data_IF_979681483735
#
_entry.id   IF_979681483735
#
_cell.length_a   1.000
_cell.length_b   1.000
_cell.length_c   1.000
_cell.angle_alpha   90.00
_cell.angle_beta   90.00
_cell.angle_gamma   90.00
#
_symmetry.space_group_name_H-M   'P 1'
#
loop_
_entity.id
_entity.type
_entity.pdbx_description
1 polymer ?
#
# COMPACT_ATOMS: atom_id res chain seq x y z
N UNK A 1 -63.63 7.76 -36.36
CA UNK A 1 -63.40 7.74 -35.09
C UNK A 1 -62.17 7.62 -34.58
N UNK A 2 -61.72 8.91 -34.06
CA UNK A 2 -61.63 9.64 -33.07
C UNK A 2 -61.06 8.44 -31.87
N UNK A 3 -59.99 8.73 -31.15
CA UNK A 3 -59.26 9.91 -30.31
C UNK A 3 -58.05 9.34 -29.41
N UNK A 4 -57.10 9.91 -30.17
CA UNK A 4 -56.37 11.17 -29.51
C UNK A 4 -55.74 10.47 -27.88
N UNK A 5 -54.17 11.44 -27.84
CA UNK A 5 -53.08 11.93 -26.58
C UNK A 5 -52.50 11.03 -25.96
N UNK A 6 -51.39 11.02 -25.22
CA UNK A 6 -50.33 12.19 -25.70
C UNK A 6 -49.06 11.05 -24.66
N UNK A 7 -47.78 11.66 -25.43
CA UNK A 7 -46.93 12.50 -24.11
C UNK A 7 -45.96 12.89 -25.33
N UNK A 8 -46.04 14.39 -25.28
CA UNK A 8 -44.82 15.36 -25.32
C UNK A 8 -43.38 15.00 -25.48
N UNK A 9 -42.89 15.74 -26.68
CA UNK A 9 -41.55 16.50 -26.64
C UNK A 9 -41.94 18.00 -26.41
N UNK A 10 -40.78 18.81 -26.65
CA UNK A 10 -39.87 19.14 -27.24
C UNK A 10 -38.36 19.92 -27.28
N UNK A 11 -37.49 19.26 -28.58
CA UNK A 11 -36.74 20.23 -28.67
C UNK A 11 -35.82 20.57 -28.12
N UNK A 12 -34.56 20.84 -28.62
CA UNK A 12 -34.02 21.95 -29.03
C UNK A 12 -31.71 21.87 -28.97
N UNK A 13 -31.83 21.91 -30.39
CA UNK A 13 -30.22 22.68 -30.98
C UNK A 13 -29.27 21.45 -30.47
N UNK A 14 -28.33 20.98 -31.40
CA UNK A 14 -27.67 21.67 -32.73
C UNK A 14 -26.33 22.12 -31.81
N UNK A 15 -25.55 21.49 -32.52
CA UNK A 15 -24.14 22.37 -33.71
C UNK A 15 -22.77 21.89 -32.29
N UNK A 16 -21.50 21.43 -33.17
CA UNK A 16 -20.18 21.29 -32.95
C UNK A 16 -19.51 21.60 -31.47
N UNK A 17 -18.88 20.35 -31.13
CA UNK A 17 -17.20 20.17 -31.97
C UNK A 17 -16.47 19.41 -31.23
N UNK A 18 -15.70 18.80 -31.84
CA UNK A 18 -14.08 17.95 -31.46
C UNK A 18 -13.25 19.34 -31.41
N UNK A 19 -13.02 19.67 -30.14
CA UNK A 19 -11.29 20.11 -30.15
C UNK A 19 -10.74 19.41 -29.29
N UNK A 20 -9.33 18.78 -29.71
CA UNK A 20 -8.07 19.76 -30.25
C UNK A 20 -7.78 19.40 -28.50
N UNK A 21 -7.30 18.43 -28.15
CA UNK A 21 -5.59 18.96 -27.39
C UNK A 21 -4.61 19.24 -28.04
N UNK A 22 -4.34 20.57 -28.08
CA UNK A 22 -3.03 20.96 -28.15
C UNK A 22 -2.09 20.88 -28.12
N UNK A 23 -1.19 20.21 -29.52
CA UNK A 23 0.38 19.66 -29.27
C UNK A 23 0.68 20.87 -29.69
N UNK A 24 1.31 21.42 -28.40
CA UNK A 24 2.11 22.78 -28.61
C UNK A 24 3.64 21.88 -28.61
N UNK A 25 3.67 21.26 -29.83
CA UNK A 25 5.05 21.26 -30.84
C UNK A 25 5.91 22.51 -30.50
N UNK A 26 6.65 23.10 -29.42
CA UNK A 26 7.65 24.42 -29.90
C UNK A 26 8.60 23.55 -30.42
N UNK A 27 8.48 23.57 -31.54
CA UNK A 27 9.52 23.93 -32.74
C UNK A 27 11.44 24.03 -31.84
N UNK A 28 11.67 22.98 -31.77
CA UNK A 28 13.59 23.09 -31.63
C UNK A 28 13.99 23.25 -33.05
N UNK A 29 14.58 24.85 -32.56
CA UNK A 29 15.31 24.86 -34.30
C UNK A 29 16.40 24.56 -34.22
N UNK A 30 16.32 23.64 -36.20
CA UNK A 30 17.24 23.20 -36.20
C UNK A 30 18.33 24.11 -36.24
N UNK A 31 19.66 23.74 -35.72
CA UNK A 31 20.64 24.41 -36.17
C UNK A 31 21.55 23.83 -37.46
N UNK A 32 21.61 24.53 -38.26
CA UNK A 32 22.47 24.67 -39.38
C UNK A 32 23.75 24.79 -39.24
N UNK A 33 24.42 23.78 -39.53
CA UNK A 33 26.20 24.07 -39.55
C UNK A 33 26.69 24.78 -41.16
N UNK A 34 26.60 25.69 -41.29
CA UNK A 34 27.45 26.45 -42.08
C UNK A 34 27.56 28.14 -42.02
N UNK A 35 27.89 28.77 -40.87
CA UNK A 35 28.79 29.77 -41.47
C UNK A 35 29.53 30.36 -40.30
N UNK A 36 31.13 30.56 -41.27
CA UNK A 36 32.44 30.85 -40.50
C UNK A 36 32.23 32.71 -40.11
N UNK A 37 33.18 32.37 -38.96
CA UNK A 37 33.67 34.15 -38.41
C UNK A 37 32.95 34.80 -37.80
N UNK A 38 33.12 34.99 -36.63
CA UNK A 38 34.07 36.18 -36.28
C UNK A 38 34.65 36.53 -34.59
N UNK A 39 35.70 36.58 -34.71
CA UNK A 39 36.51 36.27 -33.57
C UNK A 39 36.65 36.82 -32.58
N UNK A 40 36.93 36.74 -31.47
CA UNK A 40 37.76 37.13 -30.05
C UNK A 40 36.92 38.31 -29.28
N UNK A 41 36.76 37.75 -27.90
CA UNK A 41 37.41 38.62 -26.92
C UNK A 41 37.57 38.29 -25.49
N UNK A 42 38.87 37.93 -25.41
CA UNK A 42 39.32 37.38 -24.16
C UNK A 42 39.43 36.45 -23.18
N UNK A 43 39.91 35.84 -22.80
CA UNK A 43 40.83 34.96 -21.70
C UNK A 43 40.95 35.44 -20.51
N UNK A 44 40.75 34.75 -19.15
CA UNK A 44 41.75 35.30 -18.05
C UNK A 44 40.24 35.71 -17.13
N UNK A 45 39.98 34.79 -15.97
CA UNK A 45 40.80 34.52 -14.75
C UNK A 45 40.74 33.16 -14.27
N UNK A 46 41.59 32.25 -14.18
CA UNK A 46 42.00 30.84 -13.40
C UNK A 46 41.93 31.35 -11.94
N UNK A 47 41.55 30.28 -10.71
CA UNK A 47 41.95 30.26 -9.62
C UNK A 47 41.18 31.30 -9.20
N UNK A 48 40.57 30.76 -8.04
CA UNK A 48 40.86 30.08 -6.37
C UNK A 48 39.31 30.01 -5.65
N UNK A 49 38.71 29.47 -4.60
CA UNK A 49 39.21 28.27 -3.77
C UNK A 49 38.88 27.40 -3.51
N UNK A 50 38.75 25.63 -3.66
CA UNK A 50 38.24 25.11 -3.59
C UNK A 50 39.05 24.73 -1.88
N UNK A 51 37.92 24.56 -0.85
CA UNK A 51 38.36 23.67 0.61
C UNK A 51 37.20 23.54 1.38
N UNK A 52 36.86 22.09 1.34
CA UNK A 52 35.79 21.45 2.38
C UNK A 52 36.31 20.04 2.36
N UNK A 53 37.00 19.34 3.03
CA UNK A 53 37.48 18.15 3.78
C UNK A 53 36.63 16.83 3.18
N UNK A 54 37.44 15.98 2.41
CA UNK A 54 36.59 14.69 2.36
C UNK A 54 36.65 13.67 3.43
N UNK A 55 35.56 13.20 4.07
CA UNK A 55 35.03 12.19 4.44
C UNK A 55 34.43 11.30 3.70
N UNK A 56 35.35 10.62 3.03
CA UNK A 56 34.97 9.42 2.14
C UNK A 56 34.28 8.13 3.31
N UNK A 57 33.32 7.93 3.38
CA UNK A 57 33.04 6.46 3.19
C UNK A 57 31.44 5.83 2.50
N UNK A 58 31.95 4.79 1.54
CA UNK A 58 30.90 3.83 0.79
C UNK A 58 29.63 4.33 0.12
N UNK A 59 29.50 4.05 -0.68
CA UNK A 59 28.05 3.99 -1.82
C UNK A 59 27.69 2.34 -1.56
N UNK A 60 26.70 2.13 -1.74
CA UNK A 60 25.97 0.59 -2.56
C UNK A 60 24.95 1.56 -3.29
N UNK A 61 25.20 0.57 -4.33
CA UNK A 61 24.37 1.75 -5.29
C UNK A 61 22.46 1.58 -5.03
N UNK A 62 22.00 2.99 -5.59
CA UNK A 62 20.60 3.00 -6.22
C UNK A 62 20.65 4.11 -7.26
N UNK A 63 20.05 3.77 -7.91
CA UNK A 63 19.37 4.53 -9.34
C UNK A 63 19.27 5.51 -8.73
N UNK A 64 19.40 6.90 -9.84
CA UNK A 64 18.40 7.89 -9.61
C UNK A 64 17.13 7.83 -9.67
N UNK A 65 16.71 7.82 -8.05
CA UNK A 65 15.27 7.72 -7.87
C UNK A 65 14.39 9.40 -8.50
N UNK A 66 13.02 9.12 -8.42
CA UNK A 66 12.54 10.27 -8.59
C UNK A 66 11.82 11.08 -7.83
N UNK A 67 12.41 10.88 -6.78
CA UNK A 67 12.40 11.41 -5.17
C UNK A 67 13.08 12.54 -4.82
N UNK A 68 13.31 13.66 -4.74
CA UNK A 68 13.99 14.68 -4.29
C UNK A 68 15.27 14.26 -2.67
N UNK A 69 16.01 14.37 -2.99
CA UNK A 69 17.40 13.88 -3.19
C UNK A 69 17.73 14.50 -0.79
N UNK A 70 16.69 15.14 -0.44
CA UNK A 70 16.77 15.75 0.82
C UNK A 70 16.61 14.40 1.71
N UNK A 71 17.24 14.81 2.87
CA UNK A 71 17.02 13.66 3.85
C UNK A 71 16.47 14.76 4.94
N UNK A 72 15.27 14.12 5.86
CA UNK A 72 14.95 14.36 6.76
C UNK A 72 15.22 13.74 8.55
N UNK A 73 14.91 14.83 9.05
CA UNK A 73 15.20 13.81 10.28
C UNK A 73 13.59 12.98 10.86
N UNK A 74 13.91 11.93 11.73
CA UNK A 74 12.95 11.26 12.15
C UNK A 74 11.95 11.92 13.05
N UNK A 75 10.87 12.78 12.32
CA UNK A 75 9.83 13.20 13.36
C UNK A 75 8.48 13.08 12.48
N UNK A 76 7.58 13.15 13.58
CA UNK A 76 6.05 12.44 13.10
C UNK A 76 5.48 13.69 11.89
N UNK A 77 5.89 15.04 12.14
CA UNK A 77 5.72 15.90 10.67
C UNK A 77 6.33 15.77 9.52
N UNK A 78 7.89 15.20 9.53
CA UNK A 78 8.29 14.92 8.45
C UNK A 78 7.79 13.71 8.01
N UNK A 79 7.57 12.73 8.77
CA UNK A 79 6.78 11.43 8.16
C UNK A 79 5.71 11.57 7.24
N UNK A 80 5.06 12.27 8.14
CA UNK A 80 3.34 12.90 7.38
C UNK A 80 3.74 13.80 5.71
N UNK A 81 4.86 14.55 5.80
CA UNK A 81 5.37 15.28 5.00
C UNK A 81 5.69 14.20 3.73
N UNK A 82 6.67 13.27 3.91
CA UNK A 82 6.81 12.42 3.17
C UNK A 82 5.47 11.30 2.77
N UNK A 83 4.87 11.17 3.49
CA UNK A 83 4.04 10.18 2.86
C UNK A 83 2.36 11.13 2.25
N UNK A 84 2.96 12.22 2.07
CA UNK A 84 2.05 13.27 1.43
C UNK A 84 2.26 13.22 -0.17
N UNK A 85 3.30 12.77 -0.27
CA UNK A 85 4.10 12.21 -1.62
C UNK A 85 3.36 11.23 -2.30
N UNK A 86 3.32 9.97 -1.37
CA UNK A 86 2.68 8.93 -1.78
C UNK A 86 1.28 8.83 -1.55
N UNK A 87 0.38 9.46 -0.79
CA UNK A 87 -1.03 9.56 -0.44
C UNK A 87 -1.78 9.30 -1.96
N UNK A 88 -1.38 10.45 -2.84
CA UNK A 88 -2.22 10.10 -4.45
C UNK A 88 -2.70 8.94 -4.55
N UNK A 89 -1.30 8.27 -4.38
CA UNK A 89 -1.09 6.58 -5.07
C UNK A 89 -1.98 5.90 -4.26
N UNK A 90 -1.69 5.75 -2.70
CA UNK A 90 -2.69 5.02 -1.98
C UNK A 90 -4.03 5.55 -2.04
N UNK A 91 -4.56 6.91 -1.96
CA UNK A 91 -5.79 7.63 -2.73
C UNK A 91 -6.40 6.10 -3.71
N UNK A 92 -5.41 6.28 -5.38
CA UNK A 92 -5.97 6.01 -6.07
C UNK A 92 -6.03 4.24 -6.08
N UNK A 93 -5.72 4.02 -5.12
CA UNK A 93 -5.87 2.48 -4.95
C UNK A 93 -6.93 2.11 -3.99
N UNK A 94 -7.54 2.53 -3.54
CA UNK A 94 -8.68 2.93 -2.26
C UNK A 94 -8.04 2.69 -1.21
N UNK A 95 -7.20 3.29 -1.05
CA UNK A 95 -6.63 3.13 0.81
C UNK A 95 -6.00 4.84 0.92
N UNK A 96 -5.57 4.80 2.06
CA UNK A 96 -4.80 6.00 2.77
C UNK A 96 -4.03 5.52 4.12
N UNK A 97 -3.11 6.58 4.43
CA UNK A 97 -2.35 5.97 5.66
C UNK A 97 -2.08 7.21 6.97
N UNK A 98 -2.56 7.33 7.92
CA UNK A 98 -1.96 8.11 9.01
C UNK A 98 -1.23 7.55 9.69
N UNK A 99 0.20 8.64 11.04
CA UNK A 99 0.93 8.56 11.58
C UNK A 99 0.80 8.10 12.63
N UNK A 100 0.25 7.32 13.65
CA UNK A 100 0.10 6.95 14.74
C UNK A 100 1.09 7.72 16.12
N UNK A 101 2.46 7.11 15.77
CA UNK A 101 3.74 7.40 16.88
C UNK A 101 5.07 7.45 15.98
N UNK A 102 5.93 8.20 16.18
CA UNK A 102 6.96 8.35 15.65
C UNK A 102 8.55 8.06 17.02
N UNK A 103 8.45 6.42 17.76
CA UNK A 103 9.23 6.44 19.12
C UNK A 103 10.55 5.38 18.60
N UNK A 104 11.57 5.57 19.07
CA UNK A 104 12.68 4.38 19.04
C UNK A 104 13.64 4.14 17.98
N UNK A 105 13.01 5.31 16.57
CA UNK A 105 13.65 4.70 14.97
C UNK A 105 12.12 3.63 14.68
N UNK A 106 11.01 3.79 15.38
CA UNK A 106 10.33 2.59 15.23
C UNK A 106 8.74 3.83 14.33
N UNK A 107 8.26 3.54 13.43
CA UNK A 107 7.28 4.23 12.91
C UNK A 107 6.02 3.40 12.98
N UNK A 108 5.19 3.85 13.59
CA UNK A 108 3.73 3.21 13.76
C UNK A 108 2.36 4.12 13.33
N UNK A 109 1.93 3.18 11.68
CA UNK A 109 1.10 3.69 11.06
C UNK A 109 0.01 3.00 11.03
N UNK A 110 -1.03 3.95 10.70
CA UNK A 110 -2.56 2.92 10.65
C UNK A 110 -2.96 3.22 9.26
N UNK A 111 -3.19 1.90 8.44
CA UNK A 111 -3.75 2.08 7.22
C UNK A 111 -5.13 1.97 7.15
N UNK A 112 -5.68 2.78 6.42
CA UNK A 112 -6.87 3.30 6.17
C UNK A 112 -7.99 2.40 4.48
N UNK A 113 -9.07 2.75 4.37
CA UNK A 113 -9.70 1.56 3.21
C UNK A 113 -9.37 0.46 2.81
N UNK A 114 -9.68 0.15 1.88
CA UNK A 114 -9.81 -1.55 1.29
C UNK A 114 -8.21 -2.07 1.37
N UNK A 115 -7.43 -1.50 1.83
CA UNK A 115 -6.11 -1.89 1.99
C UNK A 115 -5.73 -2.19 3.45
N UNK A 116 -6.95 -1.56 4.22
CA UNK A 116 -6.27 -2.34 5.81
C UNK A 116 -6.90 -3.22 6.03
N UNK A 117 -8.25 -3.73 5.24
CA UNK A 117 -9.02 -5.42 5.71
C UNK A 117 -8.85 -6.26 4.80
N UNK A 118 -7.45 -6.20 3.96
CA UNK A 118 -7.37 -7.05 2.90
C UNK A 118 -5.89 -7.84 3.63
N UNK A 119 -5.49 -8.66 4.05
CA UNK A 119 -4.37 -9.24 4.22
C UNK A 119 -3.04 -9.53 3.45
N UNK A 120 -3.41 -9.86 1.98
CA UNK A 120 -2.43 -9.23 1.43
C UNK A 120 -2.33 -8.00 0.94
N UNK A 121 -3.17 -6.48 0.49
CA UNK A 121 -3.05 -5.71 0.59
C UNK A 121 -2.33 -5.39 1.56
N UNK A 122 -2.53 -5.29 2.78
CA UNK A 122 -1.60 -4.31 3.63
C UNK A 122 0.09 -4.99 3.75
N UNK A 123 0.03 -6.08 3.13
CA UNK A 123 1.55 -6.48 3.22
C UNK A 123 2.47 -5.87 2.29
N UNK A 124 2.04 -5.72 0.96
CA UNK A 124 2.41 -4.92 -0.01
C UNK A 124 2.39 -3.49 0.08
N UNK A 125 1.64 -2.75 0.49
CA UNK A 125 1.33 -1.37 0.93
C UNK A 125 2.21 -1.10 1.93
N UNK A 126 2.39 -1.81 3.26
CA UNK A 126 3.49 -1.61 4.44
C UNK A 126 4.98 -1.77 3.41
N UNK A 127 5.27 -2.29 2.65
CA UNK A 127 6.45 -2.95 1.88
C UNK A 127 6.84 -1.29 1.12
N UNK A 128 5.53 -1.07 0.44
CA UNK A 128 5.44 0.31 -0.17
C UNK A 128 6.02 1.31 0.42
N UNK A 129 5.63 1.52 0.94
CA UNK A 129 5.46 2.75 2.43
C UNK A 129 7.13 2.66 3.10
N UNK A 130 7.45 1.60 3.44
CA UNK A 130 8.26 1.25 4.14
C UNK A 130 9.96 1.63 3.36
N UNK A 131 9.92 1.26 1.77
CA UNK A 131 10.40 1.83 1.28
C UNK A 131 11.15 3.40 0.93
N UNK A 132 9.68 4.16 0.49
CA UNK A 132 9.66 5.12 0.15
C UNK A 132 10.64 6.16 1.87
N UNK A 133 9.83 5.87 3.16
CA UNK A 133 10.25 6.10 4.36
C UNK A 133 12.07 5.68 4.74
N UNK A 134 12.39 4.60 3.85
CA UNK A 134 13.75 3.83 4.40
C UNK A 134 14.81 4.90 2.93
N UNK A 135 14.45 5.25 2.12
CA UNK A 135 14.82 6.26 1.45
C UNK A 135 15.27 7.87 1.83
N UNK A 136 14.15 8.05 2.41
CA UNK A 136 13.98 9.76 3.04
C UNK A 136 14.78 9.62 4.55
N UNK A 137 14.74 8.95 5.15
CA UNK A 137 15.08 9.14 6.64
C UNK A 137 16.65 7.78 6.75
N UNK A 138 16.89 7.06 6.30
CA UNK A 138 18.03 6.31 5.85
C UNK A 138 17.93 5.30 7.41
N UNK A 139 18.78 5.67 8.29
CA UNK A 139 19.27 4.55 9.13
C UNK A 139 18.40 4.98 10.24
N UNK A 140 18.01 5.90 10.39
CA UNK A 140 17.13 6.32 11.86
C UNK A 140 15.70 5.40 11.26
N UNK A 141 15.25 5.30 10.61
CA UNK A 141 14.21 4.39 10.15
C UNK A 141 14.52 2.61 10.51
N UNK A 142 13.98 2.15 11.90
CA UNK A 142 14.69 0.75 12.39
C UNK A 142 13.79 0.42 11.74
N UNK A 143 12.53 0.32 12.40
CA UNK A 143 11.07 -0.75 11.86
C UNK A 143 9.81 -0.09 11.50
N UNK A 144 8.64 -0.30 10.48
CA UNK A 144 7.43 0.06 10.77
C UNK A 144 5.96 -0.97 11.30
N UNK A 145 5.74 -0.60 11.87
CA UNK A 145 4.49 -1.17 12.84
C UNK A 145 3.03 -0.85 12.35
N UNK A 146 2.49 -1.24 11.86
CA UNK A 146 1.52 -1.54 11.39
C UNK A 146 0.28 -1.72 12.69
N UNK A 147 -0.19 -0.22 13.16
CA UNK A 147 -1.47 -0.56 13.89
C UNK A 147 -2.81 -0.52 13.81
N UNK A 148 -3.02 -2.16 13.75
CA UNK A 148 -4.51 -2.07 13.44
C UNK A 148 -5.47 -2.70 14.45
N UNK A 149 -6.69 -1.19 15.15
CA UNK A 149 -7.36 -2.06 16.08
C UNK A 149 -7.89 -2.99 16.60
N UNK A 150 -7.93 -3.81 16.14
CA UNK A 150 -8.43 -5.44 16.03
C UNK A 150 -7.83 -6.65 17.24
N UNK A 151 -5.77 -6.20 16.82
CA UNK A 151 -5.12 -7.50 17.67
C UNK A 151 -4.98 -7.50 18.99
N UNK A 152 -6.13 -7.46 19.63
CA UNK A 152 -6.21 -8.05 20.83
C UNK A 152 -6.87 -9.23 21.11
N UNK A 153 -6.19 -10.53 20.17
CA UNK A 153 -6.38 -12.13 20.12
C UNK A 153 -6.78 -12.64 21.47
N UNK A 154 -7.64 -12.17 22.27
CA UNK A 154 -7.96 -13.73 23.13
C UNK A 154 -8.60 -14.90 22.40
N UNK A 155 -7.98 -15.97 22.16
CA UNK A 155 -8.30 -16.50 22.07
C UNK A 155 -9.87 -17.23 22.42
N UNK A 156 -10.77 -16.73 21.82
CA UNK A 156 -12.10 -17.04 22.36
C UNK A 156 -12.82 -17.81 21.37
N UNK A 157 -13.70 -18.39 22.03
CA UNK A 157 -14.56 -19.48 21.65
C UNK A 157 -15.65 -18.92 20.20
N UNK A 158 -16.05 -17.56 20.76
CA UNK A 158 -16.53 -16.60 19.45
C UNK A 158 -15.55 -15.71 18.16
N UNK A 159 -14.88 -15.63 18.87
CA UNK A 159 -13.85 -15.21 17.50
C UNK A 159 -13.45 -16.68 16.76
N UNK A 160 -13.33 -17.90 16.89
CA UNK A 160 -12.94 -19.01 16.39
C UNK A 160 -14.32 -19.38 15.18
N UNK A 161 -15.51 -19.18 15.89
CA UNK A 161 -16.80 -19.35 15.66
C UNK A 161 -16.99 -18.06 14.46
N UNK A 162 -17.22 -17.49 14.70
CA UNK A 162 -16.99 -16.40 13.59
C UNK A 162 -15.49 -16.25 12.13
N UNK A 163 -14.33 -16.68 12.39
CA UNK A 163 -13.67 -16.82 11.80
C UNK A 163 -14.19 -18.12 11.13
N UNK A 164 -14.74 -19.37 11.40
CA UNK A 164 -15.05 -20.69 10.57
C UNK A 164 -16.45 -20.45 10.14
N UNK A 165 -17.24 -19.36 10.40
CA UNK A 165 -18.80 -18.58 9.83
C UNK A 165 -18.18 -18.53 8.03
N UNK A 166 -17.38 -17.66 8.24
CA UNK A 166 -16.85 -17.58 6.29
C UNK A 166 -16.66 -18.49 5.61
N UNK A 167 -15.80 -19.51 6.45
CA UNK A 167 -15.38 -20.41 5.90
C UNK A 167 -16.61 -22.50 5.85
N UNK A 168 -17.73 -21.82 6.41
CA UNK A 168 -18.73 -23.26 6.59
C UNK A 168 -19.74 -23.46 4.97
N UNK A 169 -19.74 -22.24 4.39
CA UNK A 169 -19.68 -22.09 3.22
C UNK A 169 -19.23 -22.98 2.16
N UNK A 170 -17.94 -22.77 2.25
CA UNK A 170 -17.25 -23.86 1.58
C UNK A 170 -17.06 -25.01 2.07
N UNK A 171 -16.64 -25.19 2.92
CA UNK A 171 -17.03 -26.67 3.65
C UNK A 171 -18.37 -27.76 3.31
N UNK A 172 -19.38 -26.85 3.56
CA UNK A 172 -20.38 -27.37 3.04
C UNK A 172 -20.57 -28.04 1.15
N UNK A 173 -20.05 -26.49 0.71
CA UNK A 173 -20.15 -27.37 -0.70
C UNK A 173 -19.00 -28.94 -1.20
N UNK A 174 -18.22 -28.81 0.05
CA UNK A 174 -17.40 -30.09 -0.06
C UNK A 174 -17.77 -31.03 0.77
N UNK A 175 -18.94 -31.56 1.45
CA UNK A 175 -19.63 -32.56 1.93
C UNK A 175 -19.47 -32.46 3.14
N UNK A 176 -18.61 -31.44 4.23
CA UNK A 176 -17.87 -31.28 5.21
C UNK A 176 -18.73 -30.22 6.14
N UNK A 177 -18.69 -30.25 7.61
CA UNK A 177 -19.90 -29.70 8.45
C UNK A 177 -18.04 -29.62 9.77
N UNK A 178 -18.35 -28.18 10.16
CA UNK A 178 -17.71 -27.75 11.48
C UNK A 178 -18.40 -27.11 12.60
N UNK A 179 -18.19 -27.62 13.20
CA UNK A 179 -18.37 -26.39 14.98
C UNK A 179 -17.41 -26.66 16.05
N UNK A 180 -17.56 -25.62 16.58
CA UNK A 180 -16.43 -25.23 17.79
C UNK A 180 -16.78 -25.73 18.91
N UNK A 181 -16.28 -26.84 20.14
CA UNK A 181 -16.78 -27.41 20.86
C UNK A 181 -16.28 -26.67 22.11
N UNK A 182 -14.86 -26.24 22.12
CA UNK A 182 -14.05 -25.34 22.97
C UNK A 182 -12.60 -25.26 22.67
N UNK A 183 -12.37 -24.29 23.21
CA UNK A 183 -11.22 -23.40 23.06
C UNK A 183 -10.31 -23.22 24.58
N UNK A 184 -9.32 -23.87 24.92
CA UNK A 184 -9.01 -24.38 25.99
C UNK A 184 -7.70 -23.18 26.06
N UNK A 185 -7.45 -22.47 27.23
CA UNK A 185 -6.48 -21.25 26.95
C UNK A 185 -4.72 -21.72 26.40
N UNK A 186 -4.49 -23.02 27.17
CA UNK A 186 -3.17 -23.95 26.56
C UNK A 186 -2.97 -23.86 25.46
N UNK A 187 -4.06 -23.66 24.49
CA UNK A 187 -3.75 -23.43 22.95
C UNK A 187 -4.30 -24.83 21.94
N UNK A 188 -5.26 -25.41 22.74
CA UNK A 188 -5.83 -26.49 22.53
C UNK A 188 -7.17 -26.06 22.21
N UNK A 189 -7.81 -26.23 20.82
CA UNK A 189 -8.90 -26.21 19.96
C UNK A 189 -9.70 -27.37 20.17
N UNK A 190 -10.67 -27.57 20.18
CA UNK A 190 -11.52 -29.35 20.31
C UNK A 190 -12.47 -28.57 19.54
N UNK A 191 -12.54 -29.04 17.91
CA UNK A 191 -13.09 -28.66 16.76
C UNK A 191 -14.13 -29.93 16.17
N UNK A 192 -15.62 -30.36 16.51
CA UNK A 192 -16.01 -31.51 15.65
C UNK A 192 -16.55 -31.02 14.52
N UNK A 193 -15.83 -31.66 12.96
CA UNK A 193 -15.65 -31.76 12.07
C UNK A 193 -15.78 -32.95 11.69
N UNK A 194 -16.80 -33.14 10.29
CA UNK A 194 -16.93 -34.16 9.08
C UNK A 194 -17.18 -33.47 7.75
N UNK A 195 -16.01 -34.77 7.10
CA UNK A 195 -16.17 -34.27 5.97
C UNK A 195 -14.82 -35.38 5.72
N UNK A 196 -13.96 -34.96 4.12
CA UNK A 196 -13.16 -35.46 3.70
C UNK A 196 -11.64 -34.71 4.46
N UNK A 197 -10.68 -35.54 4.54
CA UNK A 197 -9.61 -35.58 5.27
C UNK A 197 -8.28 -34.11 4.70
N UNK A 198 -8.88 -34.29 3.35
CA UNK A 198 -8.23 -33.12 2.40
C UNK A 198 -8.61 -31.75 2.71
N UNK A 199 -10.11 -31.57 3.46
CA UNK A 199 -10.82 -30.19 3.84
C UNK A 199 -10.35 -30.09 5.41
N UNK A 200 -10.20 -30.71 6.29
CA UNK A 200 -9.80 -31.29 7.66
C UNK A 200 -8.22 -30.34 7.90
N UNK A 201 -7.34 -31.06 6.95
CA UNK A 201 -6.60 -30.31 6.84
C UNK A 201 -6.16 -28.38 6.75
N UNK A 202 -7.08 -28.33 5.42
CA UNK A 202 -7.56 -26.45 5.45
C UNK A 202 -7.56 -26.09 6.83
N UNK A 203 -8.40 -26.32 7.28
CA UNK A 203 -9.38 -25.93 8.11
C UNK A 203 -8.55 -25.61 9.52
N UNK A 204 -7.36 -26.83 9.46
CA UNK A 204 -6.70 -26.92 10.87
C UNK A 204 -5.48 -25.46 10.30
N UNK A 205 -5.09 -25.61 9.21
CA UNK A 205 -4.74 -24.26 8.79
C UNK A 205 -5.20 -23.24 8.75
N UNK A 206 -6.15 -23.02 8.85
CA UNK A 206 -6.97 -21.60 8.49
C UNK A 206 -6.97 -21.03 9.85
N UNK A 207 -7.42 -22.01 11.17
CA UNK A 207 -7.46 -21.39 12.38
C UNK A 207 -6.12 -21.12 12.99
N UNK A 208 -5.20 -21.87 12.86
CA UNK A 208 -3.60 -21.32 12.64
C UNK A 208 -2.69 -20.30 12.33
N UNK A 209 -3.16 -19.86 11.76
CA UNK A 209 -3.34 -18.63 10.51
C UNK A 209 -3.93 -17.53 11.91
N UNK A 210 -4.55 -17.43 11.85
CA UNK A 210 -5.79 -16.11 12.14
C UNK A 210 -5.22 -16.19 13.52
N UNK A 211 -5.24 -17.43 14.13
CA UNK A 211 -5.05 -17.31 16.24
C UNK A 211 -3.58 -18.49 16.13
N UNK A 212 -2.50 -17.64 16.21
CA UNK A 212 -1.61 -17.73 16.42
C UNK A 212 -0.83 -18.24 17.98
N UNK A 213 -2.31 -18.31 18.98
CA UNK A 213 -1.59 -18.91 20.22
C UNK A 213 -2.54 -20.05 20.50
N UNK A 214 -3.33 -20.89 19.04
CA UNK A 214 -3.69 -21.92 19.12
C UNK A 214 -2.51 -23.03 18.44
N UNK A 215 -2.28 -23.91 19.81
CA UNK A 215 -1.20 -24.39 19.70
C UNK A 215 -2.00 -25.90 18.62
N UNK A 216 -2.74 -26.27 18.94
CA UNK A 216 -3.18 -28.07 18.45
C UNK A 216 -4.44 -27.60 18.19
N UNK A 217 -4.95 -28.53 17.04
CA UNK A 217 -6.35 -28.24 16.70
C UNK A 217 -6.74 -29.82 16.49
N UNK A 218 -7.54 -30.23 17.48
CA UNK A 218 -8.19 -31.69 17.97
C UNK A 218 -9.86 -31.64 17.04
N UNK A 219 -9.95 -32.69 16.12
CA UNK A 219 -10.77 -33.20 15.76
C UNK A 219 -11.87 -34.36 16.26
N UNK A 220 -12.71 -33.67 16.88
CA UNK A 220 -13.85 -34.74 17.13
C UNK A 220 -15.12 -35.09 16.39
N UNK A 221 -15.03 -36.28 16.06
CA UNK A 221 -16.27 -37.06 15.35
C UNK A 221 -17.43 -36.94 16.32
#
# INVERSE_FOLDING_TARGET
MASYFATTGPAGIGVLNRKHYGSELRSVPLLDPSSISFLRVAQSICRQKLDVSHKRRATPGGSPGLYSSQQFELTPENVDKVLDDVRPYLIADGGNVDVVAVEDGVVSLQLQGTCGSCPSSTTTMKMGIERVLKEKFGDALKDIQQVNLENITETTVEAVNAHLDILRPAIRNYGGSVDVVSVEGNGDCHVKYVGPESIGSGIKAAIKERFPNVVNVVFTC
#
